data_IF_437511706825
#
_entry.id   IF_437511706825
#
_cell.length_a   1.000
_cell.length_b   1.000
_cell.length_c   1.000
_cell.angle_alpha   90.00
_cell.angle_beta   90.00
_cell.angle_gamma   90.00
#
_symmetry.space_group_name_H-M   'P 1'
#
loop_
_entity.id
_entity.type
_entity.pdbx_description
1 polymer ?
#
# COMPACT_ATOMS: atom_id res chain seq x y z
N UNK A 1 6.38 2.26 -13.36
CA UNK A 1 6.75 0.79 -13.09
C UNK A 1 7.82 0.98 -11.48
N UNK A 2 8.43 -0.32 -10.88
CA UNK A 2 8.43 -0.20 -9.61
C UNK A 2 10.22 -0.44 -9.99
N UNK A 3 10.82 0.13 -9.39
CA UNK A 3 12.17 0.32 -9.24
C UNK A 3 13.09 -0.76 -8.07
N UNK A 4 12.67 -0.61 -6.98
CA UNK A 4 12.89 -1.77 -6.09
C UNK A 4 11.41 -1.32 -4.97
N UNK A 5 11.61 -2.34 -3.94
CA UNK A 5 10.33 -3.12 -2.72
C UNK A 5 11.52 -3.34 -1.52
N UNK A 6 11.79 -2.84 -0.60
CA UNK A 6 11.90 -2.82 0.76
C UNK A 6 10.80 -3.08 2.01
N UNK A 7 11.11 -4.42 2.93
CA UNK A 7 10.40 -4.59 3.23
C UNK A 7 10.55 -4.74 4.38
N UNK A 8 10.18 -4.92 5.59
CA UNK A 8 10.64 -4.63 6.89
C UNK A 8 9.89 -5.65 8.04
N UNK A 9 9.70 -7.08 8.70
CA UNK A 9 9.03 -7.60 9.11
C UNK A 9 7.46 -7.46 8.26
N UNK A 10 7.50 -7.78 7.15
CA UNK A 10 6.75 -8.22 6.21
C UNK A 10 6.70 -9.97 6.16
N UNK A 11 5.56 -10.65 6.27
CA UNK A 11 5.10 -12.10 6.61
C UNK A 11 6.79 -12.69 6.72
N UNK A 12 7.61 -13.56 6.16
CA UNK A 12 9.05 -14.36 6.30
C UNK A 12 10.01 -13.19 6.06
N UNK A 13 9.24 -12.39 5.65
CA UNK A 13 11.01 -11.15 5.73
C UNK A 13 10.84 -9.79 6.76
N UNK A 14 11.92 -10.45 7.25
CA UNK A 14 12.91 -9.69 8.71
C UNK A 14 12.74 -8.33 7.80
N UNK A 15 14.09 -8.15 7.32
CA UNK A 15 14.66 -6.89 6.47
C UNK A 15 15.21 -6.84 4.96
N UNK A 16 14.39 -6.87 3.94
CA UNK A 16 15.01 -7.33 2.71
C UNK A 16 14.88 -6.08 1.88
N UNK A 17 15.65 -6.33 0.62
CA UNK A 17 15.20 -5.09 -0.36
C UNK A 17 15.43 -5.98 -1.52
N UNK A 18 14.66 -5.78 -3.07
CA UNK A 18 14.77 -6.05 -4.06
C UNK A 18 14.94 -4.96 -4.81
N UNK A 19 15.60 -5.28 -5.73
CA UNK A 19 16.28 -3.68 -6.30
C UNK A 19 16.15 -4.16 -7.91
N UNK A 20 14.96 -3.37 -8.83
CA UNK A 20 14.88 -4.00 -10.03
C UNK A 20 15.03 -2.77 -11.04
N UNK A 21 16.03 -1.94 -10.13
CA UNK A 21 16.86 -0.76 -11.56
C UNK A 21 17.68 -1.22 -12.86
N UNK A 22 17.76 -0.66 -13.53
CA UNK A 22 18.56 -0.87 -14.72
C UNK A 22 19.80 -0.02 -14.72
N UNK A 23 20.55 0.09 -13.57
CA UNK A 23 21.28 1.36 -13.88
C UNK A 23 20.64 2.91 -14.36
N UNK A 24 21.29 3.59 -15.06
CA UNK A 24 20.38 4.92 -15.07
C UNK A 24 19.33 4.73 -16.45
N UNK A 25 19.01 3.38 -16.41
CA UNK A 25 18.05 3.48 -17.33
C UNK A 25 16.42 3.04 -16.76
N UNK A 26 16.46 3.46 -15.64
CA UNK A 26 14.96 3.48 -14.55
C UNK A 26 15.07 1.70 -13.98
N UNK A 27 13.44 1.02 -14.57
CA UNK A 27 13.74 -0.42 -14.04
C UNK A 27 13.55 -1.38 -14.88
N UNK A 28 13.44 -2.43 -14.76
CA UNK A 28 13.98 -3.95 -15.50
C UNK A 28 12.59 -3.88 -16.00
N UNK A 29 12.56 -4.38 -17.30
CA UNK A 29 11.01 -4.44 -17.79
C UNK A 29 10.85 -5.76 -17.51
N UNK A 30 11.72 -6.83 -17.00
CA UNK A 30 11.47 -8.78 -17.22
C UNK A 30 11.89 -8.75 -15.65
N UNK A 31 11.40 -9.08 -14.93
CA UNK A 31 12.37 -9.91 -13.74
C UNK A 31 11.53 -11.55 -13.44
N UNK A 32 12.33 -12.16 -13.33
CA UNK A 32 12.13 -13.69 -12.85
C UNK A 32 12.71 -14.00 -11.40
N UNK A 33 12.17 -14.23 -10.70
CA UNK A 33 12.12 -14.77 -9.26
C UNK A 33 12.38 -16.25 -8.98
N UNK A 34 13.21 -16.87 -8.73
CA UNK A 34 14.17 -18.46 -8.27
C UNK A 34 13.81 -18.69 -6.62
N UNK A 35 13.83 -19.85 -6.73
CA UNK A 35 14.47 -20.07 -5.17
C UNK A 35 13.24 -21.41 -4.91
N UNK A 36 13.98 -22.33 -3.48
CA UNK A 36 12.95 -23.36 -3.22
C UNK A 36 11.97 -22.81 -2.36
N UNK A 37 10.93 -24.42 -2.28
CA UNK A 37 9.74 -23.61 -1.75
C UNK A 37 10.36 -23.02 -0.23
N UNK A 38 9.24 -22.51 0.29
CA UNK A 38 9.32 -21.64 1.40
C UNK A 38 10.03 -20.71 1.01
N UNK A 39 11.00 -20.33 0.61
CA UNK A 39 12.03 -19.16 0.34
C UNK A 39 11.08 -17.72 0.01
N UNK A 40 10.14 -17.88 0.49
CA UNK A 40 9.31 -16.28 0.21
C UNK A 40 8.65 -15.66 -1.06
N UNK A 41 8.89 -16.67 -2.13
CA UNK A 41 8.28 -16.09 -3.74
C UNK A 41 6.87 -15.77 -3.51
N UNK A 42 6.26 -16.34 -2.85
CA UNK A 42 4.79 -15.80 -2.55
C UNK A 42 4.18 -14.79 -2.03
N UNK A 43 5.27 -14.61 -0.95
CA UNK A 43 5.59 -13.03 0.17
C UNK A 43 5.90 -12.28 -0.84
N UNK A 44 6.47 -12.04 -1.55
CA UNK A 44 7.05 -11.21 -2.29
C UNK A 44 5.88 -10.87 -3.33
N UNK A 45 5.06 -12.00 -4.35
CA UNK A 45 3.80 -11.52 -4.83
C UNK A 45 2.73 -11.05 -4.00
N UNK A 46 2.79 -11.36 -2.89
CA UNK A 46 1.43 -10.66 -1.39
C UNK A 46 2.19 -9.21 -1.59
N UNK A 47 3.35 -8.93 -1.58
CA UNK A 47 3.77 -7.52 -1.16
C UNK A 47 3.18 -6.77 -2.32
N UNK A 48 3.30 -7.11 -3.84
CA UNK A 48 2.53 -6.43 -4.88
C UNK A 48 1.16 -6.45 -4.79
N UNK A 49 0.29 -7.35 -4.20
CA UNK A 49 -0.64 -6.85 -4.53
C UNK A 49 -1.03 -6.23 -3.13
N UNK A 50 -0.78 -6.25 -2.35
CA UNK A 50 -1.15 -5.17 -0.95
C UNK A 50 -0.99 -3.80 -1.51
N UNK A 51 0.11 -3.12 -1.84
CA UNK A 51 0.34 -2.19 -2.95
C UNK A 51 -1.31 -1.88 -3.97
N UNK A 52 -1.50 -2.88 -4.67
CA UNK A 52 -2.43 -2.92 -5.81
C UNK A 52 -3.49 -2.68 -4.86
N UNK A 53 -4.02 -3.07 -4.02
CA UNK A 53 -5.32 -3.31 -3.02
C UNK A 53 -5.00 -2.20 -2.28
N UNK A 54 -4.25 -1.44 -2.14
CA UNK A 54 -3.69 0.40 -1.34
C UNK A 54 -4.13 1.18 -2.09
N UNK A 55 -4.12 1.25 -3.48
CA UNK A 55 -3.90 2.00 -4.21
C UNK A 55 -5.51 1.94 -5.21
N UNK A 56 -6.45 0.99 -5.01
CA UNK A 56 -7.74 0.32 -5.06
C UNK A 56 -8.88 0.58 -3.84
N UNK A 57 -8.08 1.14 -2.91
CA UNK A 57 -8.72 0.90 -1.85
C UNK A 57 -10.38 1.53 -1.76
N UNK A 58 -10.14 3.15 -2.93
CA UNK A 58 -11.10 3.98 -3.18
C UNK A 58 -12.48 3.21 -3.76
N UNK A 59 -12.21 2.48 -4.54
CA UNK A 59 -12.97 1.68 -5.55
C UNK A 59 -13.96 0.75 -4.60
N UNK A 60 -12.57 0.11 -3.86
CA UNK A 60 -13.26 -0.99 -2.78
C UNK A 60 -14.40 -0.35 -1.47
N UNK A 61 -14.63 0.99 -1.51
CA UNK A 61 -15.37 1.46 -0.54
C UNK A 61 -16.58 1.96 -0.88
N UNK A 62 -16.23 2.32 -2.70
CA UNK A 62 -17.91 2.10 -3.14
C UNK A 62 -18.43 1.04 -3.71
N UNK A 63 -17.35 -0.47 -3.60
CA UNK A 63 -18.31 -1.32 -3.99
C UNK A 63 -18.47 -2.19 -2.42
N UNK A 64 -18.22 -1.61 -1.33
CA UNK A 64 -18.44 -1.97 -0.16
C UNK A 64 -20.21 -1.75 0.31
N UNK A 65 -20.16 -0.46 -0.39
CA UNK A 65 -21.40 0.87 0.03
C UNK A 65 -22.64 0.07 -1.05
N UNK A 66 -22.13 -0.48 -2.37
CA UNK A 66 -22.49 -1.52 -3.42
C UNK A 66 -23.47 -2.30 -2.66
N UNK A 67 -22.72 -3.64 -2.03
CA UNK A 67 -22.59 -4.56 -1.11
C UNK A 67 -23.38 -4.99 -0.05
N UNK A 68 -23.24 -3.78 0.52
CA UNK A 68 -24.32 -3.21 1.89
C UNK A 68 -25.73 -3.02 1.02
N UNK A 69 -25.99 -2.15 0.10
CA UNK A 69 -27.33 -1.53 -0.50
C UNK A 69 -28.31 -3.09 -0.81
N UNK A 70 -27.60 -3.64 -1.36
CA UNK A 70 -27.74 -5.27 -1.92
C UNK A 70 -28.23 -5.97 -0.96
N UNK A 71 -27.61 -6.12 -0.32
CA UNK A 71 -27.21 -7.01 1.58
C UNK A 71 -28.64 -6.72 1.90
N UNK A 72 -29.38 -5.36 1.93
CA UNK A 72 -30.32 -4.64 2.52
C UNK A 72 -31.36 -5.09 1.65
N UNK A 73 -31.20 -5.29 0.27
CA UNK A 73 -32.89 -5.40 -0.70
C UNK A 73 -33.14 -6.78 -0.99
N UNK A 74 -31.94 -7.90 -0.87
CA UNK A 74 -32.12 -9.45 -0.61
C UNK A 74 -32.20 -10.25 0.56
N UNK A 75 -32.09 -9.52 1.85
CA UNK A 75 -31.96 -9.96 3.36
C UNK A 75 -31.29 -11.12 3.23
N UNK A 76 -29.66 -10.71 2.70
CA UNK A 76 -28.56 -11.41 3.07
C UNK A 76 -28.23 -11.79 4.49
N UNK A 77 -27.74 -13.30 4.91
CA UNK A 77 -27.65 -13.61 5.97
C UNK A 77 -26.36 -12.90 5.91
N UNK A 78 -26.59 -12.51 7.95
CA UNK A 78 -25.09 -11.09 8.12
C UNK A 78 -23.95 -11.70 7.78
N UNK A 79 -23.66 -13.24 8.29
CA UNK A 79 -22.45 -14.13 7.90
C UNK A 79 -21.95 -14.36 6.72
N UNK A 80 -22.91 -13.85 6.05
CA UNK A 80 -22.59 -14.29 4.34
C UNK A 80 -21.80 -12.92 3.69
N UNK A 81 -22.51 -11.54 4.54
CA UNK A 81 -22.49 -10.25 4.13
C UNK A 81 -20.80 -9.66 4.65
N UNK A 82 -21.13 -10.80 6.21
CA UNK A 82 -19.24 -10.54 6.61
C UNK A 82 -18.57 -10.59 5.73
N UNK A 83 -18.58 -12.30 5.35
CA UNK A 83 -17.59 -12.93 4.52
C UNK A 83 -17.34 -11.74 3.18
N UNK A 84 -18.29 -11.35 2.50
CA UNK A 84 -18.00 -10.61 1.66
C UNK A 84 -17.28 -9.04 1.76
N UNK A 85 -17.26 -8.63 2.98
CA UNK A 85 -16.88 -7.02 3.35
C UNK A 85 -15.64 -7.82 3.71
N UNK A 86 -15.20 -8.86 4.58
CA UNK A 86 -13.93 -9.15 4.87
C UNK A 86 -13.31 -9.80 3.72
N UNK A 87 -13.34 -10.23 2.58
CA UNK A 87 -13.03 -10.80 1.26
C UNK A 87 -12.14 -9.06 0.77
N UNK A 88 -12.97 -8.35 0.63
CA UNK A 88 -12.71 -7.31 0.19
C UNK A 88 -11.62 -5.83 0.58
N UNK A 89 -11.54 -6.11 2.30
CA UNK A 89 -11.03 -5.80 3.19
C UNK A 89 -9.60 -5.69 3.01
N UNK A 90 -8.90 -4.06 2.73
CA UNK A 90 -7.16 -3.94 2.69
C UNK A 90 -7.07 -4.13 4.06
N UNK A 91 -7.74 -3.75 5.48
CA UNK A 91 -7.13 -4.26 6.52
C UNK A 91 -6.97 -5.75 6.88
N UNK A 92 -7.81 -6.55 6.34
CA UNK A 92 -7.18 -7.77 6.73
C UNK A 92 -6.55 -8.33 6.00
N UNK A 93 -6.37 -8.03 4.89
CA UNK A 93 -5.11 -8.27 3.86
C UNK A 93 -3.96 -7.89 4.65
N UNK A 94 -3.73 -6.57 5.23
CA UNK A 94 -2.79 -6.18 5.83
C UNK A 94 -2.31 -7.39 7.11
N UNK A 95 -3.06 -7.83 7.81
CA UNK A 95 -2.98 -8.52 8.91
C UNK A 95 -2.13 -9.61 8.47
N UNK A 96 -3.07 -10.24 7.65
CA UNK A 96 -1.93 -11.56 6.92
C UNK A 96 -0.74 -10.83 6.57
N UNK A 97 -0.55 -10.34 6.56
CA UNK A 97 1.06 -10.07 5.69
C UNK A 97 1.70 -9.72 7.00
N UNK A 98 1.69 -9.45 7.97
CA UNK A 98 2.36 -9.45 9.66
C UNK A 98 3.55 -10.60 9.20
N UNK A 99 4.80 -10.39 10.09
CA UNK A 99 5.72 -11.32 10.44
C UNK A 99 4.99 -11.59 11.96
N UNK A 100 4.58 -13.26 11.74
CA UNK A 100 4.60 -14.31 13.27
C UNK A 100 5.39 -13.64 14.13
N UNK A 101 4.82 -13.59 15.17
CA UNK A 101 5.31 -13.20 16.59
C UNK A 101 6.31 -12.25 16.13
N UNK A 102 6.40 -11.18 15.70
CA UNK A 102 6.80 -9.81 15.47
C UNK A 102 5.82 -8.87 15.89
N UNK A 103 6.11 -8.09 17.32
CA UNK A 103 4.88 -7.19 17.73
C UNK A 103 5.38 -5.57 16.93
N UNK A 104 6.70 -5.19 16.09
CA UNK A 104 7.17 -4.68 15.61
C UNK A 104 6.68 -4.16 14.58
N UNK A 105 6.64 -3.09 13.87
CA UNK A 105 5.79 -2.56 12.43
C UNK A 105 5.88 -2.91 11.72
N UNK A 106 5.46 -3.46 10.73
CA UNK A 106 5.54 -4.05 9.24
C UNK A 106 5.63 -2.78 8.51
N UNK A 107 6.52 -2.64 7.54
CA UNK A 107 6.71 -1.65 6.62
C UNK A 107 7.49 -1.75 5.89
N UNK A 108 6.31 -1.14 4.61
CA UNK A 108 6.85 -1.75 3.05
C UNK A 108 7.51 -0.18 2.36
N UNK A 109 8.48 -0.28 1.35
CA UNK A 109 8.66 0.86 0.93
C UNK A 109 8.72 0.65 -0.93
N UNK A 110 7.59 1.19 -1.43
CA UNK A 110 7.98 0.52 -3.34
C UNK A 110 8.38 2.41 -3.71
N UNK A 111 9.43 1.73 -4.50
CA UNK A 111 10.05 2.57 -5.08
C UNK A 111 9.73 2.56 -6.80
N UNK A 112 9.33 3.65 -7.48
CA UNK A 112 9.14 3.80 -8.69
C UNK A 112 8.74 4.65 -9.73
N UNK A 113 9.14 4.53 -10.88
CA UNK A 113 9.29 5.70 -11.87
C UNK A 113 8.09 5.74 -12.76
N UNK A 114 7.33 6.90 -13.02
CA UNK A 114 6.80 7.74 -13.87
C UNK A 114 6.63 8.59 -14.36
N UNK A 115 6.63 8.57 -16.08
CA UNK A 115 6.63 9.77 -16.58
C UNK A 115 8.47 10.58 -16.41
N UNK A 116 9.10 9.59 -16.40
CA UNK A 116 10.77 9.53 -16.50
C UNK A 116 10.82 10.54 -15.01
N UNK A 117 10.10 10.51 -14.30
CA UNK A 117 10.45 10.70 -13.09
C UNK A 117 10.29 9.88 -11.64
N UNK A 118 11.04 9.73 -10.67
CA UNK A 118 11.41 9.41 -9.88
C UNK A 118 10.51 9.77 -8.24
N UNK A 119 10.20 8.42 -7.90
CA UNK A 119 9.51 8.72 -6.71
C UNK A 119 9.38 7.04 -5.17
N UNK A 120 8.85 7.48 -4.38
CA UNK A 120 8.70 6.10 -3.57
C UNK A 120 7.04 6.24 -2.73
N UNK A 121 6.75 4.70 -2.43
CA UNK A 121 5.15 5.26 -1.53
C UNK A 121 5.90 4.99 -0.39
N UNK A 122 5.45 4.79 0.90
CA UNK A 122 6.16 4.08 1.96
C UNK A 122 4.81 3.60 2.67
N UNK A 123 4.39 2.52 3.42
CA UNK A 123 3.11 2.51 4.45
C UNK A 123 3.95 1.65 5.21
N UNK A 124 3.27 1.83 6.13
CA UNK A 124 3.51 0.97 7.69
C UNK A 124 1.90 0.67 8.12
N UNK A 125 2.46 -0.21 9.16
CA UNK A 125 1.21 -0.93 9.73
C UNK A 125 1.58 -2.09 10.93
N UNK A 126 0.41 -2.24 12.55
CA UNK A 126 0.61 -2.99 13.24
C UNK A 126 -0.98 -3.60 12.82
N UNK A 127 -1.54 -3.36 13.99
CA UNK A 127 -3.22 -4.04 13.50
C UNK A 127 -4.06 -2.98 13.05
N UNK A 128 -3.39 -1.35 13.07
CA UNK A 128 -3.80 -0.51 12.10
C UNK A 128 -3.25 0.04 11.22
N UNK A 129 -3.22 1.23 10.28
CA UNK A 129 -2.42 1.98 9.65
C UNK A 129 -1.63 2.81 10.86
N UNK A 130 -0.22 2.99 10.50
CA UNK A 130 0.68 3.92 11.22
C UNK A 130 0.62 5.07 10.67
N UNK A 131 1.41 4.82 9.54
CA UNK A 131 1.98 5.56 8.79
C UNK A 131 1.96 5.49 7.21
N UNK A 132 1.41 6.95 6.45
CA UNK A 132 1.87 6.58 4.84
C UNK A 132 2.31 7.74 4.23
N UNK A 133 3.32 7.90 3.67
CA UNK A 133 3.84 8.97 2.65
C UNK A 133 4.15 8.27 1.05
N UNK A 134 3.44 9.16 0.63
CA UNK A 134 4.12 9.08 -1.26
C UNK A 134 4.85 10.44 -1.45
N UNK A 135 6.38 9.95 -2.01
CA UNK A 135 7.12 11.34 -2.01
C UNK A 135 7.11 11.21 -3.71
N UNK A 136 7.56 11.84 -4.62
CA UNK A 136 7.52 11.97 -6.03
C UNK A 136 8.73 13.46 -6.80
N UNK A 137 9.07 13.08 -7.86
CA UNK A 137 10.54 13.91 -8.41
C UNK A 137 9.44 14.73 -9.63
N UNK A 138 9.76 16.03 -9.19
CA UNK A 138 9.31 16.48 -10.78
C UNK A 138 10.13 17.19 -11.42
N UNK A 139 11.45 16.68 -12.14
CA UNK A 139 12.42 17.45 -12.66
C UNK A 139 13.26 18.27 -11.69
N UNK A 140 12.95 19.55 -11.42
CA UNK A 140 13.81 20.21 -10.34
C UNK A 140 13.38 20.29 -9.20
N UNK A 141 12.05 19.77 -8.84
CA UNK A 141 11.37 19.97 -7.32
C UNK A 141 11.15 18.22 -6.81
N UNK A 142 11.84 17.95 -5.81
CA UNK A 142 11.70 17.40 -4.54
C UNK A 142 10.46 17.73 -3.97
N UNK A 143 9.59 16.69 -3.81
CA UNK A 143 8.57 16.93 -2.63
C UNK A 143 7.32 15.40 -2.10
N UNK A 144 7.28 16.10 -1.13
CA UNK A 144 6.11 14.79 -0.53
C UNK A 144 4.82 15.38 -1.58
N UNK A 145 4.09 14.34 -1.75
CA UNK A 145 3.02 14.35 -2.51
C UNK A 145 1.82 14.50 -0.89
N UNK A 146 2.19 13.77 -0.46
CA UNK A 146 1.31 13.34 0.90
C UNK A 146 2.07 13.05 2.20
N UNK A 147 1.16 12.98 3.21
CA UNK A 147 2.17 12.39 4.13
C UNK A 147 1.20 12.65 5.50
N UNK A 148 0.88 10.94 6.15
CA UNK A 148 -0.42 11.08 7.12
C UNK A 148 0.47 10.40 7.93
N UNK A 149 0.34 10.76 9.39
CA UNK A 149 0.58 10.12 10.53
C UNK A 149 -0.76 9.72 11.71
N UNK A 150 -0.74 8.40 11.54
CA UNK A 150 -2.21 7.95 12.18
C UNK A 150 -1.66 7.98 13.24
N UNK A 151 -0.31 8.32 14.07
CA UNK A 151 -0.31 7.36 15.34
C UNK A 151 -0.70 8.61 16.49
N UNK A 152 -0.78 10.50 15.76
CA UNK A 152 -1.52 11.37 16.79
C UNK A 152 -2.59 11.05 16.59
N UNK A 153 -3.27 12.01 17.79
CA UNK A 153 -4.39 11.88 18.14
C UNK A 153 -5.67 12.61 17.23
N UNK A 154 -4.54 13.35 16.69
CA UNK A 154 -5.25 13.77 15.36
C UNK A 154 -4.42 13.71 13.96
N UNK A 155 -4.98 12.72 13.24
CA UNK A 155 -4.18 12.16 12.26
C UNK A 155 -3.93 13.32 11.34
N UNK A 156 -2.85 14.08 11.27
CA UNK A 156 -1.81 15.12 10.67
C UNK A 156 -1.97 14.13 9.01
N UNK A 157 -2.26 15.01 8.18
CA UNK A 157 -2.56 14.85 6.97
C UNK A 157 -1.72 16.34 6.12
N UNK A 158 -0.43 16.41 5.69
CA UNK A 158 0.23 16.67 4.81
C UNK A 158 -0.13 17.05 3.55
N UNK A 159 -0.43 18.07 2.64
CA UNK A 159 -0.24 17.79 1.11
C UNK A 159 0.54 18.87 0.74
N UNK A 160 1.74 18.92 -0.38
CA UNK A 160 2.52 19.24 -1.32
C UNK A 160 1.42 20.37 -1.48
N UNK A 161 1.58 21.84 -1.08
CA UNK A 161 0.77 22.89 -1.66
C UNK A 161 1.54 23.42 -3.11
N UNK A 162 2.61 23.09 -3.47
CA UNK A 162 2.98 23.28 -5.10
C UNK A 162 2.33 22.72 -6.29
N UNK A 163 1.80 21.30 -5.60
CA UNK A 163 1.27 20.21 -6.31
C UNK A 163 -0.22 20.38 -6.37
N UNK A 164 -0.92 20.84 -5.39
CA UNK A 164 -1.97 21.04 -5.32
C UNK A 164 -2.68 22.58 -5.24
N UNK A 165 -1.91 23.77 -6.03
CA UNK A 165 -2.24 25.02 -6.13
C UNK A 165 -4.04 25.13 -6.27
N UNK A 166 -4.47 25.40 -5.33
CA UNK A 166 -6.01 26.72 -5.24
C UNK A 166 -6.99 25.27 -4.97
N UNK A 167 -6.55 23.92 -4.36
CA UNK A 167 -7.65 23.23 -3.78
C UNK A 167 -7.64 22.98 -2.43
N UNK A 168 -8.78 23.86 -1.24
CA UNK A 168 -8.92 23.15 -0.55
C UNK A 168 -9.52 22.10 -0.70
N UNK A 169 -8.81 20.79 -0.01
CA UNK A 169 -9.43 19.57 0.21
C UNK A 169 -10.15 19.75 1.62
N UNK A 170 -11.55 20.55 1.62
CA UNK A 170 -12.56 20.04 2.47
C UNK A 170 -12.42 18.26 2.81
N UNK A 171 -11.86 17.96 3.79
CA UNK A 171 -12.08 16.53 3.94
C UNK A 171 -13.77 16.98 5.41
N UNK A 172 -14.58 16.35 4.71
CA UNK A 172 -16.09 15.51 4.96
C UNK A 172 -15.49 14.23 6.07
#
# INVERSE_FOLDING_TARGET
MITYVKMKNFMSFKDVMFDFRNGSKGAKNFIAIYGENGSGKSNFVACIDLLRKSIESFQMLGETERIMEIAKEKDIPQELLEMLLNSTSILKYKDNCRMIECEDATTIEYGFQANGHEGYYIMSFEDRFLYEKLYYFTGKQRGVLYEIDYTMENSKIEFSNKLFKNKKVELE
#
